data_IF_724046594445
#
_entry.id   IF_724046594445
#
_cell.length_a   1.000
_cell.length_b   1.000
_cell.length_c   1.000
_cell.angle_alpha   90.00
_cell.angle_beta   90.00
_cell.angle_gamma   90.00
#
_symmetry.space_group_name_H-M   'P 1'
#
loop_
_entity.id
_entity.type
_entity.pdbx_description
1 polymer ?
#
# COMPACT_ATOMS: atom_id res chain seq x y z
N UNK A 1 0.75 -9.43 10.90
CA UNK A 1 2.23 -9.09 11.91
C UNK A 1 3.34 -9.07 10.95
N UNK A 2 3.78 -8.08 10.87
CA UNK A 2 5.17 -7.28 10.25
C UNK A 2 6.34 -7.85 11.15
N UNK A 3 6.69 -9.41 10.69
CA UNK A 3 8.33 -9.45 11.59
C UNK A 3 9.28 -8.46 11.84
N UNK A 4 9.54 -7.62 12.75
CA UNK A 4 10.22 -6.44 12.73
C UNK A 4 11.64 -7.50 13.73
N UNK A 5 12.24 -8.54 12.84
CA UNK A 5 13.65 -9.39 13.58
C UNK A 5 13.93 -8.27 14.16
N UNK A 6 14.30 -8.70 15.78
CA UNK A 6 15.03 -7.81 16.64
C UNK A 6 16.29 -8.49 16.03
N UNK A 7 17.41 -7.48 15.80
CA UNK A 7 19.20 -7.97 15.58
C UNK A 7 19.63 -7.75 16.83
N UNK A 8 19.31 -8.17 18.40
CA UNK A 8 20.22 -8.72 19.15
C UNK A 8 21.10 -10.11 19.23
N UNK A 9 22.31 -9.64 18.15
CA UNK A 9 23.61 -10.60 18.60
C UNK A 9 24.29 -9.57 17.90
N UNK A 10 25.36 -8.45 18.94
CA UNK A 10 25.27 -6.94 18.17
C UNK A 10 26.94 -6.86 18.21
N UNK A 11 27.82 -7.54 18.11
CA UNK A 11 28.92 -7.26 18.08
C UNK A 11 29.92 -7.66 17.03
N UNK A 12 29.48 -8.87 16.71
CA UNK A 12 30.15 -9.90 15.51
C UNK A 12 29.53 -9.28 13.98
N UNK A 13 28.39 -8.84 13.98
CA UNK A 13 27.83 -8.72 12.78
C UNK A 13 28.40 -6.62 12.55
N UNK A 14 28.51 -6.00 13.67
CA UNK A 14 29.20 -4.41 13.63
C UNK A 14 30.52 -4.36 12.93
N UNK A 15 31.12 -5.52 12.84
CA UNK A 15 32.29 -5.76 12.42
C UNK A 15 32.35 -5.97 11.22
N UNK A 16 31.38 -6.61 10.79
CA UNK A 16 31.59 -6.92 9.45
C UNK A 16 30.74 -6.01 8.71
N UNK A 17 29.85 -5.21 9.19
CA UNK A 17 29.11 -3.87 8.53
C UNK A 17 30.18 -2.91 8.03
N UNK A 18 30.81 -2.80 8.88
CA UNK A 18 32.05 -1.75 9.22
C UNK A 18 33.28 -1.87 7.90
N UNK A 19 33.34 -3.08 7.76
CA UNK A 19 34.55 -3.88 7.05
C UNK A 19 34.25 -3.74 5.54
N UNK A 20 32.81 -4.28 5.45
CA UNK A 20 32.56 -4.01 3.83
C UNK A 20 32.30 -2.21 3.40
N UNK A 21 31.66 -1.48 4.31
CA UNK A 21 31.91 -0.29 4.18
C UNK A 21 33.18 0.94 4.04
N UNK A 22 34.02 0.23 4.79
CA UNK A 22 35.76 0.99 5.04
C UNK A 22 36.54 0.08 4.13
N UNK A 23 35.81 -0.91 3.23
CA UNK A 23 36.70 -1.24 2.16
C UNK A 23 36.20 -0.79 0.65
N UNK A 24 34.81 -0.17 0.69
CA UNK A 24 35.09 0.75 -0.32
C UNK A 24 33.60 -0.42 -1.01
N UNK A 25 32.83 -1.08 -0.12
CA UNK A 25 31.88 -1.92 -0.57
C UNK A 25 30.49 -1.37 -0.58
N UNK A 26 29.56 -1.50 -0.94
CA UNK A 26 28.04 -1.11 -1.49
C UNK A 26 26.99 -1.49 -0.37
N UNK A 27 25.99 -0.60 -0.38
CA UNK A 27 25.33 -0.86 0.09
C UNK A 27 23.77 -2.03 0.17
N UNK A 28 24.48 -2.47 -1.21
CA UNK A 28 23.87 -3.13 -1.58
C UNK A 28 24.28 -4.86 -1.70
N UNK A 29 25.47 -4.64 -0.66
CA UNK A 29 26.43 -5.78 -0.41
C UNK A 29 26.26 -5.92 1.13
N UNK A 30 25.93 -4.81 1.64
CA UNK A 30 25.20 -4.97 3.28
C UNK A 30 23.99 -5.37 2.80
N UNK A 31 22.84 -5.34 2.19
CA UNK A 31 21.31 -5.60 1.98
C UNK A 31 21.59 -7.43 1.73
N UNK A 32 22.71 -7.80 0.80
CA UNK A 32 22.69 -9.53 0.66
C UNK A 32 23.48 -9.56 1.34
N UNK A 33 24.14 -9.41 2.50
CA UNK A 33 24.51 -9.93 4.18
C UNK A 33 22.93 -10.15 4.75
N UNK A 34 22.43 -8.60 4.70
CA UNK A 34 21.50 -9.06 5.78
C UNK A 34 20.56 -10.36 5.44
N UNK A 35 20.18 -10.49 3.57
CA UNK A 35 18.95 -11.53 3.27
C UNK A 35 19.77 -12.81 3.36
N UNK A 36 20.87 -12.71 3.39
CA UNK A 36 21.71 -14.55 3.23
C UNK A 36 21.72 -14.53 4.70
N UNK A 37 21.80 -14.01 5.87
CA UNK A 37 22.00 -14.28 7.03
C UNK A 37 20.43 -14.60 7.51
N UNK A 38 19.45 -14.06 7.01
CA UNK A 38 17.96 -14.09 7.64
C UNK A 38 17.03 -15.06 6.87
N UNK A 39 17.25 -15.39 5.43
CA UNK A 39 16.40 -15.96 4.37
C UNK A 39 16.51 -17.60 4.61
N UNK A 40 17.82 -18.21 4.57
CA UNK A 40 18.04 -19.45 4.86
C UNK A 40 17.16 -19.87 6.36
N UNK A 41 17.34 -19.35 7.58
CA UNK A 41 16.53 -19.37 8.89
C UNK A 41 15.02 -19.68 8.74
N UNK A 42 14.70 -18.49 7.76
CA UNK A 42 12.95 -18.62 7.30
C UNK A 42 12.87 -19.74 6.79
N UNK A 43 13.33 -20.22 6.20
CA UNK A 43 13.53 -21.49 5.02
C UNK A 43 13.31 -22.61 5.64
N UNK A 44 14.54 -22.21 6.12
CA UNK A 44 14.67 -23.83 7.39
C UNK A 44 13.41 -24.03 8.11
N UNK A 45 12.70 -23.20 8.60
CA UNK A 45 11.37 -23.24 9.15
C UNK A 45 9.67 -23.29 8.48
N UNK A 46 10.29 -24.08 6.96
CA UNK A 46 9.31 -23.89 6.17
C UNK A 46 8.05 -23.01 5.73
N UNK A 47 8.99 -21.43 6.31
CA UNK A 47 8.03 -20.16 5.92
C UNK A 47 8.66 -19.79 4.74
N UNK A 48 7.69 -19.26 4.35
CA UNK A 48 7.80 -18.21 3.20
C UNK A 48 7.91 -16.61 3.20
N UNK A 49 8.52 -16.09 3.21
CA UNK A 49 8.84 -14.64 3.37
C UNK A 49 8.38 -13.50 2.68
N UNK A 50 7.66 -12.06 3.39
CA UNK A 50 7.35 -11.50 2.40
C UNK A 50 8.04 -10.04 2.44
N UNK A 51 8.59 -9.56 1.58
CA UNK A 51 9.62 -8.29 1.15
C UNK A 51 8.49 -7.39 0.76
N UNK A 52 8.87 -5.95 1.13
CA UNK A 52 8.84 -4.82 0.25
C UNK A 52 9.73 -4.81 -1.05
N UNK A 53 8.93 -4.53 -2.06
CA UNK A 53 9.81 -4.72 -3.30
C UNK A 53 11.44 -3.90 -3.87
N UNK A 54 11.22 -3.29 -2.96
CA UNK A 54 12.84 -2.11 -2.42
C UNK A 54 13.32 -3.22 -2.97
N UNK A 55 13.68 -4.47 -2.15
CA UNK A 55 14.55 -5.08 -1.80
C UNK A 55 15.31 -6.15 -3.29
N UNK A 56 14.68 -6.03 -4.22
CA UNK A 56 14.74 -6.32 -5.37
C UNK A 56 14.54 -5.21 -6.43
N UNK A 57 13.48 -4.06 -6.76
CA UNK A 57 13.38 -3.04 -7.34
C UNK A 57 14.19 -1.46 -7.43
N UNK A 58 14.97 -1.55 -6.31
CA UNK A 58 15.19 -0.09 -5.41
C UNK A 58 16.68 -0.30 -6.99
N UNK A 59 16.87 1.23 -7.51
CA UNK A 59 17.58 1.62 -8.56
C UNK A 59 18.76 1.67 -7.82
N UNK A 60 19.18 1.97 -6.20
CA UNK A 60 20.08 2.03 -5.45
C UNK A 60 20.78 0.77 -5.21
N UNK A 61 20.21 0.34 -3.86
CA UNK A 61 20.21 -0.90 -2.83
C UNK A 61 18.97 -1.34 -3.16
N UNK A 62 20.00 -2.78 -3.68
CA UNK A 62 18.86 -4.01 -4.32
C UNK A 62 19.81 -5.14 -4.33
N UNK A 63 19.14 -6.28 -3.71
CA UNK A 63 19.67 -7.67 -4.52
C UNK A 63 20.01 -8.32 -5.43
N UNK A 64 20.44 -8.99 -6.06
CA UNK A 64 20.32 -10.11 -7.34
C UNK A 64 19.36 -10.87 -6.65
N UNK A 65 18.47 -11.15 -7.78
CA UNK A 65 17.18 -12.02 -7.84
C UNK A 65 17.39 -13.59 -7.55
N UNK A 66 18.82 -13.75 -7.79
CA UNK A 66 19.68 -15.59 -7.67
C UNK A 66 18.98 -15.85 -6.09
N UNK A 67 18.65 -14.51 -5.14
CA UNK A 67 19.51 -15.21 -3.50
C UNK A 67 17.79 -14.61 -3.38
N UNK A 68 17.16 -14.70 -3.97
CA UNK A 68 15.17 -14.61 -3.50
C UNK A 68 14.52 -15.66 -4.64
N UNK A 69 14.90 -16.99 -3.75
CA UNK A 69 13.71 -18.32 -4.71
C UNK A 69 12.63 -17.71 -4.64
N UNK A 70 12.07 -17.68 -5.62
CA UNK A 70 9.95 -17.17 -6.13
C UNK A 70 9.29 -18.24 -5.12
N UNK A 71 9.91 -19.39 -5.02
CA UNK A 71 9.07 -20.38 -4.31
C UNK A 71 8.90 -20.17 -2.67
N UNK A 72 10.08 -19.53 -1.73
CA UNK A 72 9.68 -19.11 -0.74
C UNK A 72 9.64 -17.29 -0.37
N UNK A 73 9.38 -16.73 -1.51
CA UNK A 73 9.34 -15.12 -1.68
C UNK A 73 8.12 -14.54 -2.22
N UNK A 74 7.50 -13.82 -1.25
CA UNK A 74 6.40 -13.04 -2.14
C UNK A 74 6.92 -11.38 -1.90
N UNK A 75 6.52 -10.46 -3.14
CA UNK A 75 6.40 -9.26 -3.23
C UNK A 75 5.61 -8.37 -2.91
N UNK A 76 5.52 -7.20 -1.85
CA UNK A 76 4.71 -6.57 -1.81
C UNK A 76 5.11 -4.84 -2.41
N UNK A 77 3.83 -5.07 -3.23
CA UNK A 77 4.68 -3.66 -4.13
C UNK A 77 3.90 -2.54 -4.06
N UNK A 78 4.52 -1.35 -3.87
CA UNK A 78 4.06 -0.10 -2.98
C UNK A 78 4.15 1.17 -4.04
N UNK A 79 5.12 1.07 -4.98
CA UNK A 79 5.41 1.87 -5.80
C UNK A 79 5.02 2.06 -7.01
N UNK A 80 4.86 3.09 -8.27
CA UNK A 80 4.41 3.07 -9.35
C UNK A 80 3.86 2.48 -9.51
N UNK A 81 2.65 2.20 -9.43
CA UNK A 81 1.56 1.21 -9.59
C UNK A 81 1.42 -0.05 -9.90
N UNK A 82 1.08 -0.22 -11.21
CA UNK A 82 0.73 -1.24 -12.33
C UNK A 82 2.00 -1.93 -12.96
N UNK A 83 3.12 -0.45 -13.13
CA UNK A 83 4.54 -0.64 -13.75
C UNK A 83 4.66 -1.70 -12.83
N UNK A 84 5.30 -1.41 -11.30
CA UNK A 84 5.89 -2.02 -10.58
C UNK A 84 5.39 -3.47 -10.26
N UNK A 85 4.01 -3.50 -10.44
CA UNK A 85 3.31 -5.30 -10.23
C UNK A 85 3.72 -5.42 -11.24
N UNK A 86 3.56 -5.24 -12.95
CA UNK A 86 3.80 -6.04 -14.09
C UNK A 86 5.56 -6.37 -14.07
N UNK A 87 6.33 -5.59 -13.48
CA UNK A 87 7.41 -5.96 -13.23
C UNK A 87 7.81 -6.96 -12.51
N UNK A 88 7.38 -7.10 -11.32
CA UNK A 88 7.61 -8.27 -10.42
C UNK A 88 6.98 -9.60 -10.91
N UNK A 89 5.67 -9.68 -11.09
CA UNK A 89 4.81 -10.50 -11.47
C UNK A 89 5.75 -11.17 -12.94
N UNK A 90 6.04 -10.65 -13.72
CA UNK A 90 6.84 -11.11 -15.63
C UNK A 90 8.28 -11.63 -14.84
N UNK A 91 8.73 -11.31 -13.73
CA UNK A 91 9.88 -12.15 -13.03
C UNK A 91 9.65 -13.22 -12.25
N UNK A 92 8.48 -13.34 -12.58
CA UNK A 92 7.89 -15.23 -11.88
C UNK A 92 7.43 -14.71 -10.57
N UNK A 93 7.41 -13.87 -9.21
CA UNK A 93 7.65 -13.50 -8.16
C UNK A 93 5.80 -13.29 -8.09
N UNK A 94 5.27 -14.11 -7.32
CA UNK A 94 4.13 -14.00 -6.49
C UNK A 94 3.95 -12.77 -5.85
N UNK A 95 2.90 -12.11 -5.69
CA UNK A 95 2.94 -10.25 -5.37
C UNK A 95 1.89 -9.95 -4.81
N UNK A 96 1.87 -9.33 -3.51
CA UNK A 96 0.54 -8.63 -2.71
C UNK A 96 0.76 -7.22 -3.24
N UNK A 97 -0.20 -6.51 -3.80
CA UNK A 97 -0.35 -4.90 -4.26
C UNK A 97 -0.77 -4.05 -3.31
N UNK A 98 -0.05 -3.16 -2.92
CA UNK A 98 -0.45 -2.09 -2.11
C UNK A 98 -0.03 -0.96 -2.42
N UNK A 99 0.25 -0.46 -4.00
CA UNK A 99 0.79 0.78 -4.56
C UNK A 99 0.06 2.27 -4.19
N UNK A 100 1.19 2.91 -3.63
CA UNK A 100 0.73 4.29 -2.64
C UNK A 100 -0.30 5.29 -3.22
N UNK A 101 -0.31 4.93 -4.50
CA UNK A 101 -1.17 6.11 -5.42
C UNK A 101 -2.82 5.57 -5.13
N UNK A 102 -3.28 4.49 -4.77
CA UNK A 102 -4.31 3.65 -4.31
C UNK A 102 -4.75 3.37 -3.09
N UNK A 103 -3.96 2.31 -2.26
CA UNK A 103 -4.31 1.95 -0.81
C UNK A 103 -3.57 2.31 0.18
N UNK A 104 -2.85 3.72 0.23
CA UNK A 104 -2.06 4.18 0.94
C UNK A 104 -3.07 5.12 1.86
N UNK A 105 -3.38 4.52 3.50
CA UNK A 105 -4.22 5.33 4.29
C UNK A 105 -4.40 6.68 4.95
N UNK A 106 -2.69 6.92 5.20
CA UNK A 106 -2.41 8.32 5.50
C UNK A 106 -2.24 9.08 4.68
N UNK A 107 -2.14 8.54 3.55
CA UNK A 107 -1.82 10.59 2.25
C UNK A 107 -3.01 11.76 2.65
N UNK A 108 -2.10 12.31 2.39
CA UNK A 108 -3.25 13.88 2.26
C UNK A 108 -3.57 14.69 3.77
N UNK A 109 -2.72 14.15 4.38
CA UNK A 109 -2.82 15.10 6.19
C UNK A 109 -1.37 15.95 6.03
N UNK A 110 -0.97 16.12 5.37
CA UNK A 110 0.43 16.68 4.98
C UNK A 110 1.42 15.91 5.33
N UNK A 111 2.53 16.62 5.65
CA UNK A 111 3.64 16.44 6.41
C UNK A 111 3.94 16.50 7.54
N UNK A 112 4.43 15.77 8.48
CA UNK A 112 4.83 15.64 9.98
C UNK A 112 5.75 16.30 10.98
N UNK A 113 6.30 16.66 9.66
CA UNK A 113 8.08 17.50 9.77
C UNK A 113 7.72 18.58 10.55
N UNK A 114 8.27 19.28 11.80
CA UNK A 114 8.53 20.65 12.31
C UNK A 114 9.35 21.75 11.92
N UNK A 115 8.80 22.50 12.19
CA UNK A 115 9.63 23.84 12.04
C UNK A 115 10.21 23.74 10.16
N UNK A 116 9.30 23.73 9.35
CA UNK A 116 9.26 23.84 7.80
C UNK A 116 8.72 24.93 7.66
N UNK A 117 9.61 25.69 6.88
CA UNK A 117 9.57 26.80 5.94
C UNK A 117 8.79 27.38 5.05
N UNK A 118 8.12 25.69 4.30
CA UNK A 118 7.47 25.57 2.86
C UNK A 118 6.53 25.85 3.82
N UNK A 119 5.74 26.13 4.74
CA UNK A 119 4.26 26.78 5.28
C UNK A 119 4.36 28.01 5.48
N UNK A 120 5.08 28.65 5.53
CA UNK A 120 5.38 30.31 5.85
C UNK A 120 4.87 30.75 4.60
N UNK A 121 3.81 30.43 3.80
CA UNK A 121 2.99 31.17 2.80
C UNK A 121 1.76 32.02 2.80
N UNK A 122 1.87 33.44 3.36
CA UNK A 122 0.32 33.72 3.99
C UNK A 122 -0.76 33.79 2.73
N UNK A 123 -0.60 33.38 1.35
CA UNK A 123 -1.56 33.50 0.27
C UNK A 123 -1.92 32.30 -0.38
N UNK A 124 -1.53 30.64 0.50
CA UNK A 124 -1.42 29.99 -0.09
C UNK A 124 -0.70 29.26 0.09
N UNK A 125 -0.52 27.73 -0.39
CA UNK A 125 0.82 26.61 -0.12
C UNK A 125 1.30 26.72 -1.71
N UNK A 126 2.37 26.62 -1.52
CA UNK A 126 3.43 26.06 -2.98
C UNK A 126 3.30 24.22 -2.68
N UNK A 127 2.65 23.35 -2.30
CA UNK A 127 2.85 22.13 -2.05
C UNK A 127 1.53 21.77 -2.55
N UNK A 128 1.44 21.04 -3.38
CA UNK A 128 0.75 20.73 -3.89
C UNK A 128 -0.60 20.03 -3.06
N UNK A 129 0.29 19.06 -1.68
CA UNK A 129 -0.73 18.07 -1.38
C UNK A 129 -0.67 18.31 0.10
N UNK A 130 -0.22 19.21 0.69
CA UNK A 130 0.37 20.48 1.94
C UNK A 130 1.24 19.25 2.45
N UNK A 131 2.02 18.70 1.92
CA UNK A 131 3.60 18.23 2.31
C UNK A 131 3.52 16.83 2.34
N UNK A 132 2.55 15.77 1.84
CA UNK A 132 2.26 14.72 2.15
C UNK A 132 3.20 13.91 0.46
N UNK A 133 3.72 13.18 0.70
CA UNK A 133 4.59 12.64 -0.37
C UNK A 133 3.76 11.87 -1.30
N UNK A 134 2.52 10.96 -0.68
CA UNK A 134 1.64 10.26 -0.94
C UNK A 134 0.51 11.05 -1.36
N UNK A 135 0.06 12.07 -1.25
CA UNK A 135 -1.27 12.72 -1.45
C UNK A 135 -1.71 12.53 -2.94
N UNK A 136 -2.08 12.84 -3.12
CA UNK A 136 -3.63 13.48 -2.12
C UNK A 136 -4.33 12.48 -1.73
N UNK A 137 -5.00 12.42 -0.42
CA UNK A 137 -5.95 11.89 0.28
C UNK A 137 -6.86 10.78 -0.66
N UNK A 138 -6.79 9.25 -0.36
CA UNK A 138 -7.29 8.64 -1.19
C UNK A 138 -8.69 8.24 -1.03
N UNK A 139 -9.64 8.56 -1.89
CA UNK A 139 -10.96 8.33 -1.27
C UNK A 139 -11.25 6.57 -1.63
N UNK A 140 -12.45 6.50 -0.77
CA UNK A 140 -13.44 5.10 -1.20
C UNK A 140 -13.57 4.79 -2.66
N UNK A 141 -13.66 5.67 -3.67
CA UNK A 141 -13.80 5.89 -5.04
C UNK A 141 -12.43 5.17 -5.53
N UNK A 142 -11.31 6.22 -5.40
CA UNK A 142 -9.91 5.99 -5.75
C UNK A 142 -9.40 4.32 -5.79
N UNK A 143 -9.68 3.74 -4.37
CA UNK A 143 -9.55 2.88 -4.12
C UNK A 143 -10.26 1.45 -4.64
N UNK A 144 -11.56 1.97 -4.82
CA UNK A 144 -12.47 0.64 -4.76
C UNK A 144 -12.33 0.88 -6.67
N UNK A 145 -12.27 1.58 -7.73
CA UNK A 145 -11.84 2.05 -8.86
C UNK A 145 -10.11 0.98 -9.57
N UNK A 146 -9.60 0.43 -8.29
CA UNK A 146 -8.14 -0.02 -8.61
C UNK A 146 -8.25 -1.75 -9.18
N UNK A 147 -7.56 -1.55 -10.00
CA UNK A 147 -8.24 -2.79 -10.74
C UNK A 147 -6.25 -3.65 -11.17
N UNK A 148 -6.08 -4.40 -10.08
CA UNK A 148 -4.81 -4.52 -9.27
C UNK A 148 -4.08 -5.46 -10.55
N UNK A 149 -4.82 -6.30 -11.46
CA UNK A 149 -4.50 -6.97 -12.54
C UNK A 149 -4.38 -6.18 -14.01
N UNK A 150 -4.61 -4.55 -14.30
CA UNK A 150 -4.65 -4.47 -15.16
C UNK A 150 -3.39 -4.12 -16.15
N UNK A 151 -3.33 -4.82 -17.08
CA UNK A 151 -2.06 -4.54 -18.00
C UNK A 151 -1.13 -5.88 -17.55
N UNK A 152 -1.93 -7.01 -16.75
CA UNK A 152 -1.46 -7.89 -16.71
C UNK A 152 -1.82 -8.88 -17.61
N UNK A 153 -1.13 -9.96 -18.45
CA UNK A 153 -1.56 -11.23 -18.96
C UNK A 153 -2.09 -12.37 -17.55
N UNK A 154 -3.29 -13.55 -18.60
CA UNK A 154 -3.98 -14.14 -17.23
C UNK A 154 -3.07 -14.89 -16.96
N UNK A 155 -1.17 -15.34 -17.42
CA UNK A 155 -0.62 -16.07 -16.36
C UNK A 155 0.20 -15.35 -15.39
N UNK A 156 0.38 -14.44 -15.50
CA UNK A 156 0.72 -12.86 -14.85
C UNK A 156 -0.10 -12.37 -13.65
N UNK A 157 -1.10 -12.32 -14.04
CA UNK A 157 -2.10 -12.08 -13.01
C UNK A 157 -2.79 -13.55 -11.85
N UNK A 158 -2.33 -14.59 -12.64
CA UNK A 158 -2.53 -15.55 -11.02
C UNK A 158 -1.47 -15.59 -9.96
N UNK A 159 -0.21 -14.85 -10.83
CA UNK A 159 1.08 -14.57 -9.44
C UNK A 159 0.70 -13.69 -8.40
N UNK A 160 -0.63 -12.70 -8.75
CA UNK A 160 -1.44 -11.52 -8.03
C UNK A 160 -2.06 -11.95 -7.18
N UNK A 161 -1.84 -11.96 -5.71
CA UNK A 161 -2.42 -12.74 -4.41
C UNK A 161 -3.47 -11.92 -3.84
N UNK A 162 -3.37 -10.73 -4.29
CA UNK A 162 -4.21 -10.03 -3.73
C UNK A 162 -3.90 -8.79 -3.48
N UNK A 163 -4.49 -7.58 -2.50
CA UNK A 163 -3.96 -6.40 -2.11
C UNK A 163 -3.98 -6.59 -0.60
N UNK A 164 -3.39 -5.17 -0.05
CA UNK A 164 -3.47 -4.87 1.31
C UNK A 164 -3.16 -3.08 1.51
N UNK A 165 -4.55 -2.91 2.24
CA UNK A 165 -4.23 -1.42 2.19
C UNK A 165 -2.91 -0.81 3.50
N UNK A 166 -2.10 -0.16 3.07
CA UNK A 166 -1.55 0.84 4.27
C UNK A 166 -2.08 1.51 5.15
N UNK A 167 -1.93 1.60 6.42
CA UNK A 167 -2.27 2.76 7.40
C UNK A 167 -0.63 3.30 8.24
N UNK A 168 0.09 3.51 7.79
CA UNK A 168 1.44 4.57 8.03
C UNK A 168 0.90 4.94 9.29
N UNK A 169 1.88 5.54 10.44
CA UNK A 169 1.64 5.81 11.90
C UNK A 169 1.90 6.70 12.07
N UNK A 170 2.84 7.78 11.03
CA UNK A 170 3.40 9.05 11.70
C UNK A 170 2.38 9.83 12.11
N UNK A 171 1.46 9.95 11.47
CA UNK A 171 0.10 10.84 12.01
C UNK A 171 -1.36 9.92 12.40
N UNK A 172 -1.15 8.52 13.06
CA UNK A 172 -2.30 7.88 13.19
C UNK A 172 -1.75 7.14 14.55
N UNK A 173 -2.85 6.74 15.58
CA UNK A 173 -2.63 6.28 16.93
C UNK A 173 -4.31 5.85 17.21
N UNK A 174 -4.40 5.56 17.89
CA UNK A 174 -6.08 4.48 18.77
C UNK A 174 -6.97 6.25 18.54
N UNK A 175 -6.83 7.38 18.58
CA UNK A 175 -7.85 8.20 18.60
C UNK A 175 -8.37 8.25 17.15
N UNK A 176 -7.60 7.84 16.48
CA UNK A 176 -7.82 8.31 14.71
C UNK A 176 -8.07 7.40 13.46
N UNK A 177 -7.56 5.97 14.33
CA UNK A 177 -7.71 4.50 13.71
C UNK A 177 -8.90 3.79 13.08
N UNK A 178 -9.82 3.65 13.44
CA UNK A 178 -11.09 3.93 13.17
C UNK A 178 -11.20 4.72 11.79
N UNK A 179 -11.27 5.89 11.67
CA UNK A 179 -11.77 6.78 11.07
C UNK A 179 -11.01 6.66 9.86
N UNK A 180 -9.72 6.29 10.38
CA UNK A 180 -8.18 6.12 8.84
C UNK A 180 -8.65 4.96 7.89
N UNK A 181 -9.00 3.81 8.66
CA UNK A 181 -9.57 2.60 7.92
C UNK A 181 -10.68 2.53 7.15
N UNK A 182 -11.74 3.21 8.43
CA UNK A 182 -13.21 2.86 7.67
C UNK A 182 -13.61 3.73 7.35
N UNK A 183 -14.75 4.21 5.94
CA UNK A 183 -15.16 3.20 5.49
C UNK A 183 -14.52 1.65 4.07
N UNK A 184 -13.16 3.85 4.09
CA UNK A 184 -12.17 3.18 2.62
C UNK A 184 -11.88 1.29 2.68
N UNK A 185 -11.53 1.10 3.72
CA UNK A 185 -11.23 -0.48 3.87
C UNK A 185 -12.35 -1.49 2.92
N UNK A 186 -13.37 -1.16 3.30
CA UNK A 186 -14.51 -1.81 3.52
C UNK A 186 -14.64 -1.51 1.57
N UNK A 187 -14.38 -0.70 0.73
CA UNK A 187 -14.42 -1.11 -0.45
C UNK A 187 -13.38 -1.03 -1.17
N UNK A 188 -11.91 -1.51 -0.54
CA UNK A 188 -11.15 -2.19 -1.47
C UNK A 188 -11.63 -3.53 -0.39
N UNK A 189 -12.54 -4.18 0.06
CA UNK A 189 -12.20 -5.27 0.71
C UNK A 189 -13.37 -5.97 -0.59
N UNK A 190 -15.10 -5.01 -0.99
CA UNK A 190 -15.46 -5.50 -1.89
C UNK A 190 -15.07 -5.80 -3.23
N UNK A 191 -14.16 -4.73 -3.58
CA UNK A 191 -13.42 -5.09 -5.11
C UNK A 191 -12.40 -6.37 -5.12
N UNK A 192 -11.46 -6.87 -3.76
CA UNK A 192 -11.02 -7.92 -4.03
C UNK A 192 -11.59 -9.03 -3.54
N UNK A 193 -12.53 -9.20 -2.90
CA UNK A 193 -13.60 -10.34 -2.83
C UNK A 193 -14.65 -10.93 -4.23
N UNK A 194 -15.27 -9.67 -4.48
CA UNK A 194 -16.31 -9.82 -5.89
C UNK A 194 -16.03 -9.57 -6.89
N UNK A 195 -14.75 -8.17 -7.19
CA UNK A 195 -14.12 -7.58 -8.55
C UNK A 195 -15.23 -6.07 -7.79
N UNK A 196 -14.91 -5.17 -8.97
CA UNK A 196 -15.35 -4.09 -9.18
C UNK A 196 -16.14 -3.79 -10.04
N UNK A 197 -16.64 -4.68 -11.42
CA UNK A 197 -17.16 -4.51 -11.87
C UNK A 197 -18.45 -5.78 -12.44
N UNK A 198 -19.70 -5.29 -12.88
CA UNK A 198 -20.42 -6.32 -13.06
C UNK A 198 -20.52 -7.34 -13.71
N UNK A 199 -21.46 -7.85 -14.16
CA UNK A 199 -21.48 -9.58 -15.24
C UNK A 199 -21.27 -9.28 -16.82
N UNK A 200 -21.40 -7.42 -17.10
CA UNK A 200 -21.12 -6.95 -17.77
C UNK A 200 -19.39 -6.49 -18.15
N UNK A 201 -19.09 -6.61 -17.40
CA UNK A 201 -17.62 -6.07 -17.37
C UNK A 201 -17.12 -4.39 -17.26
N UNK A 202 -18.75 -4.33 -16.82
CA UNK A 202 -18.96 -2.35 -16.86
C UNK A 202 -17.97 -1.92 -14.93
N UNK A 203 -17.44 -0.92 -15.01
CA UNK A 203 -17.51 -0.39 -13.47
C UNK A 203 -18.17 -0.40 -12.36
N UNK A 204 -18.59 -0.45 -11.79
CA UNK A 204 -19.71 -0.56 -10.78
C UNK A 204 -19.72 0.37 -9.83
N UNK A 205 -18.87 1.69 -9.48
CA UNK A 205 -18.37 2.11 -8.71
C UNK A 205 -20.03 2.62 -7.86
N UNK A 206 -20.62 3.39 -8.89
CA UNK A 206 -21.82 4.12 -8.80
C UNK A 206 -23.03 3.81 -7.84
N UNK A 207 -23.21 2.06 -8.16
CA UNK A 207 -23.99 1.45 -7.07
C UNK A 207 -22.99 1.09 -5.31
N UNK A 208 -21.66 1.17 -5.51
CA UNK A 208 -21.04 0.85 -4.45
C UNK A 208 -21.29 2.06 -3.78
N UNK A 209 -21.66 3.26 -4.11
CA UNK A 209 -21.83 4.31 -3.24
C UNK A 209 -23.05 4.41 -2.32
N UNK A 210 -24.23 3.52 -2.29
CA UNK A 210 -25.54 3.15 -1.62
C UNK A 210 -24.64 2.38 -0.70
N UNK A 211 -24.29 1.14 -1.19
CA UNK A 211 -24.12 0.02 -0.50
C UNK A 211 -22.84 0.47 0.51
N UNK A 212 -22.22 0.96 0.15
CA UNK A 212 -20.97 1.44 1.02
C UNK A 212 -21.77 2.40 2.28
N UNK A 213 -22.68 3.50 1.85
CA UNK A 213 -22.76 4.11 2.95
C UNK A 213 -23.75 3.33 4.08
N UNK A 214 -24.53 2.68 3.55
CA UNK A 214 -25.74 1.31 4.45
C UNK A 214 -24.37 0.73 5.24
N UNK A 215 -23.21 0.44 4.68
CA UNK A 215 -22.10 -0.60 5.65
C UNK A 215 -21.73 0.15 6.45
N UNK A 216 -21.11 1.47 5.84
CA UNK A 216 -20.60 2.26 7.31
C UNK A 216 -21.66 2.40 8.36
N UNK A 217 -23.02 2.58 8.17
CA UNK A 217 -24.00 2.78 9.10
C UNK A 217 -24.36 1.70 9.92
N UNK A 218 -24.02 0.73 9.52
CA UNK A 218 -24.17 -0.80 10.32
C UNK A 218 -22.56 -0.97 10.64
N UNK A 219 -21.31 -0.67 10.42
CA UNK A 219 -20.07 -0.64 11.27
C UNK A 219 -20.16 0.26 12.30
N UNK A 220 -20.64 1.62 12.32
CA UNK A 220 -21.06 2.75 13.05
C UNK A 220 -22.09 1.90 14.34
N UNK A 221 -23.03 1.32 13.95
CA UNK A 221 -24.39 1.03 15.10
C UNK A 221 -23.15 -0.31 15.62
N UNK A 222 -22.11 -0.90 14.93
CA UNK A 222 -20.87 -2.47 15.70
C UNK A 222 -20.21 -1.11 17.07
N UNK A 223 -20.35 -0.10 16.94
CA UNK A 223 -18.96 0.68 18.00
C UNK A 223 -17.61 1.08 16.76
N UNK A 224 -17.74 0.80 16.19
CA UNK A 224 -16.63 1.38 14.90
C UNK A 224 -16.63 2.61 14.47
N UNK A 225 -16.07 3.53 14.89
CA UNK A 225 -15.81 5.33 14.61
C UNK A 225 -15.06 4.98 13.00
N UNK A 226 -16.14 5.10 12.07
CA UNK A 226 -16.11 5.02 10.75
C UNK A 226 -16.38 6.42 10.06
N UNK A 227 -15.54 6.66 9.27
CA UNK A 227 -15.97 8.33 8.91
C UNK A 227 -17.27 8.35 7.80
N UNK A 228 -17.62 9.38 7.67
CA UNK A 228 -18.98 9.60 6.92
C UNK A 228 -18.63 9.87 5.49
N UNK A 229 -19.20 9.21 4.45
CA UNK A 229 -18.72 9.86 3.27
C UNK A 229 -19.65 10.24 2.29
N UNK A 230 -20.80 10.60 2.71
CA UNK A 230 -21.92 11.89 2.09
C UNK A 230 -22.32 12.39 2.97
N UNK A 231 -22.80 13.40 2.79
CA UNK A 231 -23.95 13.95 3.90
C UNK A 231 -25.14 12.83 3.95
N UNK A 232 -26.12 13.28 4.82
CA UNK A 232 -26.89 11.94 5.42
C UNK A 232 -28.51 12.67 4.61
N UNK A 233 -28.48 13.91 3.77
CA UNK A 233 -29.66 13.70 2.64
C UNK A 233 -29.24 12.84 1.74
N UNK A 234 -27.52 12.70 1.22
CA UNK A 234 -27.70 12.18 -0.14
C UNK A 234 -28.06 10.20 0.32
N UNK A 235 -27.86 9.84 1.09
CA UNK A 235 -28.57 8.70 1.69
C UNK A 235 -30.09 8.65 1.93
N UNK A 236 -30.63 9.90 2.08
CA UNK A 236 -31.86 10.23 1.89
C UNK A 236 -32.77 10.07 0.44
N UNK A 237 -31.70 10.74 -0.08
CA UNK A 237 -32.21 11.01 -1.39
C UNK A 237 -31.34 10.47 -2.56
N UNK A 238 -31.17 8.96 -2.61
CA UNK A 238 -30.13 8.37 -4.03
C UNK A 238 -30.37 8.74 -4.92
N UNK A 239 -29.25 9.47 -5.69
CA UNK A 239 -29.10 9.79 -7.26
C UNK A 239 -28.67 11.06 -7.08
N UNK A 240 -29.15 12.07 -5.70
CA UNK A 240 -28.82 13.66 -5.83
C UNK A 240 -27.85 13.96 -5.75
N UNK A 241 -26.84 13.20 -5.22
CA UNK A 241 -25.30 13.77 -4.75
C UNK A 241 -24.85 13.21 -5.92
N UNK A 242 -24.95 12.42 -7.02
CA UNK A 242 -24.15 12.33 -8.33
C UNK A 242 -23.80 13.13 -9.03
N UNK A 243 -22.28 12.96 -9.15
CA UNK A 243 -22.30 13.87 -10.61
C UNK A 243 -21.42 12.83 -11.53
N UNK A 244 -21.62 13.49 -12.75
CA UNK A 244 -21.04 12.50 -14.09
C UNK A 244 -20.24 13.68 -14.97
N UNK A 245 -18.76 13.72 -14.62
CA UNK A 245 -17.69 13.96 -15.61
C UNK A 245 -17.84 13.34 -16.91
N UNK A 246 -18.07 14.08 -17.86
CA UNK A 246 -17.94 13.53 -19.55
C UNK A 246 -16.89 13.62 -19.69
N UNK A 247 -15.42 14.15 -18.88
CA UNK A 247 -13.97 13.44 -19.52
C UNK A 247 -13.59 12.25 -18.77
N UNK A 248 -14.25 11.80 -17.79
CA UNK A 248 -13.95 10.46 -17.58
C UNK A 248 -14.09 9.16 -18.05
#
# INVERSE_FOLDING_TARGET
>A
MVVLMRLYQVVGKRIQLWIILSKGGTLSQVLELFVNSTFPYIVSHNKTVVYWEDVLLDENIRVQSTILPRENTILQTWNNGHNNTKRLVSSGYRTIVSSSEFYYLDCGHGDFLGNDSIYDQQTGTVTKDGGSWCGPFKTWQTMYNYDITYGLTEDEAKLVLGGEVALWSEQADPTVLDARIWPRASAVAESLWSGNRDDKGIKRYAEATDRLNEWRSRIVARGVRAEPIQPLWCIKNPGMCNTVNSLA
#
